data_IF_458830008150
#
_entry.id   IF_458830008150
#
_cell.length_a   1.000
_cell.length_b   1.000
_cell.length_c   1.000
_cell.angle_alpha   90.00
_cell.angle_beta   90.00
_cell.angle_gamma   90.00
#
_symmetry.space_group_name_H-M   'P 1'
#
loop_
_entity.id
_entity.type
_entity.pdbx_description
1 polymer ?
#
# COMPACT_ATOMS: atom_id res chain seq x y z
N UNK A 1 -15.51 89.11 -35.01
CA UNK A 1 -16.29 87.64 -34.38
C UNK A 1 -15.67 87.35 -33.69
N UNK A 2 -15.87 86.97 -32.44
CA UNK A 2 -15.79 86.23 -31.21
C UNK A 2 -17.17 85.34 -30.78
N UNK A 3 -16.45 84.08 -30.88
CA UNK A 3 -17.12 83.00 -30.19
C UNK A 3 -17.05 83.05 -28.61
N UNK A 4 -18.03 82.89 -27.73
CA UNK A 4 -17.97 82.60 -26.28
C UNK A 4 -17.78 81.43 -25.99
N UNK A 5 -16.07 80.72 -25.66
CA UNK A 5 -16.30 80.05 -24.92
C UNK A 5 -16.98 79.70 -23.66
N UNK A 6 -17.76 78.52 -24.28
CA UNK A 6 -18.46 77.58 -22.75
C UNK A 6 -17.68 76.53 -22.25
N UNK A 7 -17.32 76.93 -21.25
CA UNK A 7 -16.66 76.40 -19.74
C UNK A 7 -17.90 74.61 -19.32
N UNK A 8 -17.77 73.91 -20.01
CA UNK A 8 -18.44 72.16 -19.71
C UNK A 8 -17.57 72.04 -18.18
N UNK A 9 -18.18 72.93 -17.35
CA UNK A 9 -17.43 72.27 -15.88
C UNK A 9 -18.48 70.79 -15.61
N UNK A 10 -17.84 69.51 -16.11
CA UNK A 10 -18.10 68.56 -15.82
C UNK A 10 -17.96 68.52 -14.24
N UNK A 11 -19.09 68.67 -13.84
CA UNK A 11 -19.77 68.14 -12.08
C UNK A 11 -19.53 66.70 -12.22
N UNK A 12 -18.16 66.23 -12.06
CA UNK A 12 -18.41 64.35 -11.97
C UNK A 12 -18.52 64.26 -10.19
N UNK A 13 -20.28 64.06 -10.06
CA UNK A 13 -20.63 63.27 -8.83
C UNK A 13 -20.04 61.92 -8.61
N UNK A 14 -18.57 62.41 -7.50
CA UNK A 14 -18.65 61.11 -7.06
C UNK A 14 -19.89 60.47 -6.42
N UNK A 15 -19.71 59.32 -6.55
CA UNK A 15 -21.15 58.15 -5.81
C UNK A 15 -20.87 58.36 -4.57
N UNK A 16 -22.21 58.80 -4.04
CA UNK A 16 -22.46 59.18 -2.67
C UNK A 16 -22.39 57.31 -2.25
N UNK A 17 -21.29 56.54 -1.58
CA UNK A 17 -21.60 55.29 -1.06
C UNK A 17 -19.95 54.86 -0.87
N UNK A 18 -18.71 55.58 -1.57
CA UNK A 18 -17.29 55.02 -1.45
C UNK A 18 -17.50 54.88 0.10
N UNK A 19 -17.62 53.65 0.96
CA UNK A 19 -17.43 53.67 2.27
C UNK A 19 -16.17 53.17 2.30
N UNK A 20 -15.30 53.75 2.35
CA UNK A 20 -13.84 52.88 2.32
C UNK A 20 -14.21 51.85 3.47
N UNK A 21 -12.81 51.11 3.77
CA UNK A 21 -12.66 49.98 4.54
C UNK A 21 -12.11 50.73 6.00
N UNK A 22 -12.91 51.00 6.89
CA UNK A 22 -12.61 51.34 8.28
C UNK A 22 -10.97 50.35 8.71
N UNK A 23 -9.81 51.27 9.49
CA UNK A 23 -8.78 50.52 9.36
C UNK A 23 -9.18 48.97 10.43
N UNK A 24 -9.62 49.12 11.19
CA UNK A 24 -10.55 48.35 12.09
C UNK A 24 -11.19 46.64 11.40
N UNK A 25 -11.92 47.25 9.87
CA UNK A 25 -12.33 46.51 9.24
C UNK A 25 -10.99 45.05 8.71
N UNK A 26 -10.24 46.46 8.31
CA UNK A 26 -8.84 45.40 7.56
C UNK A 26 -8.40 44.44 8.25
N UNK A 27 -8.27 45.01 9.45
CA UNK A 27 -7.36 44.31 10.66
C UNK A 27 -8.43 42.96 10.71
N UNK A 28 -9.51 42.95 11.41
CA UNK A 28 -9.85 41.89 11.83
C UNK A 28 -10.16 40.88 9.99
N UNK A 29 -10.56 41.29 9.03
CA UNK A 29 -10.36 40.47 7.88
C UNK A 29 -9.16 40.01 7.80
N UNK A 30 -7.86 40.63 8.21
CA UNK A 30 -6.69 40.13 7.75
C UNK A 30 -6.24 39.13 8.71
N UNK A 31 -7.07 39.20 10.17
CA UNK A 31 -7.01 37.96 11.19
C UNK A 31 -7.76 36.88 10.82
N UNK A 32 -9.01 36.74 9.93
CA UNK A 32 -10.20 35.96 9.98
C UNK A 32 -8.99 35.45 8.30
N UNK A 33 -8.72 36.16 7.55
CA UNK A 33 -8.04 34.84 6.54
C UNK A 33 -6.73 34.52 7.15
N UNK A 34 -5.83 35.13 8.05
CA UNK A 34 -4.76 34.54 8.15
C UNK A 34 -5.05 32.95 9.02
N UNK A 35 -6.26 33.02 9.90
CA UNK A 35 -6.81 32.22 10.41
C UNK A 35 -7.09 30.84 9.55
N UNK A 36 -7.73 31.62 8.58
CA UNK A 36 -8.36 29.98 7.71
C UNK A 36 -7.37 29.71 6.99
N UNK A 37 -6.17 30.18 6.29
CA UNK A 37 -5.22 29.97 5.69
C UNK A 37 -4.27 28.83 6.69
N UNK A 38 -4.45 29.31 7.62
CA UNK A 38 -3.42 28.51 9.15
C UNK A 38 -4.18 26.85 8.87
N UNK A 39 -5.91 27.28 9.25
CA UNK A 39 -6.44 26.06 8.55
C UNK A 39 -6.55 25.00 7.73
N UNK A 40 -6.35 25.45 6.75
CA UNK A 40 -6.20 24.87 5.38
C UNK A 40 -4.88 24.39 5.02
N UNK A 41 -3.93 25.10 5.28
CA UNK A 41 -2.65 24.17 5.59
C UNK A 41 -2.56 23.19 6.02
N UNK A 42 -3.08 23.17 7.65
CA UNK A 42 -3.25 21.86 8.68
C UNK A 42 -3.35 20.83 7.89
N UNK A 43 -4.88 21.02 6.85
CA UNK A 43 -5.86 20.23 6.83
C UNK A 43 -5.11 19.62 5.84
N UNK A 44 -4.25 19.96 4.50
CA UNK A 44 -3.15 19.78 3.79
C UNK A 44 -2.77 18.94 3.70
N UNK A 45 -1.34 19.08 4.55
CA UNK A 45 -0.65 18.22 5.31
C UNK A 45 -1.68 17.63 5.95
N UNK A 46 -2.53 17.23 6.91
CA UNK A 46 -2.68 16.05 6.80
C UNK A 46 -3.59 15.03 5.61
N UNK A 47 -4.33 15.53 5.00
CA UNK A 47 -4.67 15.02 3.91
C UNK A 47 -3.13 13.90 2.88
N UNK A 48 -2.53 15.14 2.45
CA UNK A 48 -1.04 14.75 2.50
C UNK A 48 -0.40 13.03 2.58
N UNK A 49 0.08 13.32 4.07
CA UNK A 49 0.11 12.06 5.15
C UNK A 49 -0.81 10.92 5.04
N UNK A 50 -1.84 10.82 5.29
CA UNK A 50 -2.97 9.92 5.29
C UNK A 50 -2.94 9.53 3.76
N UNK A 51 -2.68 10.00 2.26
CA UNK A 51 -2.54 9.68 1.03
C UNK A 51 -1.58 8.68 1.31
N UNK A 52 -0.22 9.65 1.43
CA UNK A 52 1.39 8.80 2.10
C UNK A 52 1.33 7.35 2.49
N UNK A 53 0.00 7.37 3.46
CA UNK A 53 0.04 6.25 3.97
C UNK A 53 -0.97 5.12 3.05
N UNK A 54 -1.71 5.48 2.90
CA UNK A 54 -2.45 4.95 2.14
C UNK A 54 -1.88 4.03 0.54
N UNK A 55 -1.05 5.05 0.13
CA UNK A 55 0.05 4.25 -0.73
C UNK A 55 0.92 3.37 -0.76
N UNK A 56 1.56 3.69 0.66
CA UNK A 56 2.57 2.94 1.53
C UNK A 56 1.79 0.98 1.32
N UNK A 57 1.27 1.31 2.59
CA UNK A 57 -0.01 0.38 2.57
C UNK A 57 -0.67 -0.36 1.52
N UNK A 58 -1.12 0.11 0.21
CA UNK A 58 -1.20 -0.16 -0.88
C UNK A 58 -0.38 -1.37 -1.39
N UNK A 59 1.00 -0.34 -1.69
CA UNK A 59 2.52 -0.94 -2.25
C UNK A 59 2.69 -2.51 -1.69
N UNK A 60 2.51 -1.78 -0.19
CA UNK A 60 2.82 -3.54 0.88
C UNK A 60 2.20 -4.70 0.20
N UNK A 61 0.26 -4.30 0.46
CA UNK A 61 -0.56 -5.50 -0.12
C UNK A 61 0.21 -5.72 -1.47
N UNK A 62 -0.14 -5.15 -2.22
CA UNK A 62 0.47 -5.47 -3.75
C UNK A 62 1.25 -6.34 -4.00
N UNK A 63 2.84 -6.47 -2.72
CA UNK A 63 3.39 -6.98 -3.18
C UNK A 63 3.49 -8.72 -2.49
N UNK A 64 2.58 -8.20 -1.39
CA UNK A 64 2.24 -9.95 -0.79
C UNK A 64 1.05 -10.75 -1.55
N UNK A 65 0.04 -9.97 -2.19
CA UNK A 65 -0.92 -10.17 -2.93
C UNK A 65 -0.34 -11.19 -4.22
N UNK A 66 0.63 -10.30 -5.01
CA UNK A 66 1.70 -11.09 -6.11
C UNK A 66 2.61 -12.11 -5.74
N UNK A 67 3.25 -11.59 -4.26
CA UNK A 67 3.81 -13.54 -3.79
C UNK A 67 3.05 -14.09 -3.26
N UNK A 68 1.49 -13.98 -2.57
CA UNK A 68 0.48 -15.53 -2.97
C UNK A 68 0.00 -15.52 -4.19
N UNK A 69 -0.09 -15.09 -4.97
CA UNK A 69 -0.20 -15.64 -6.03
C UNK A 69 0.60 -16.22 -7.17
N UNK A 70 1.82 -16.23 -7.18
CA UNK A 70 3.43 -16.97 -7.67
C UNK A 70 3.45 -18.03 -6.28
N UNK A 71 3.15 -18.40 -5.28
CA UNK A 71 3.02 -19.21 -4.54
C UNK A 71 1.75 -20.46 -5.16
N UNK A 72 0.79 -19.66 -5.00
CA UNK A 72 -0.49 -20.67 -5.87
C UNK A 72 -0.19 -21.42 -7.47
N UNK A 73 0.21 -20.13 -7.99
CA UNK A 73 0.62 -20.52 -9.36
C UNK A 73 1.84 -22.34 -9.68
N UNK A 74 2.71 -21.65 -8.59
CA UNK A 74 3.68 -22.62 -8.51
C UNK A 74 3.15 -23.79 -8.05
N UNK A 75 2.09 -23.98 -6.76
CA UNK A 75 1.79 -24.78 -6.27
C UNK A 75 1.11 -25.64 -7.05
N UNK A 76 0.03 -24.83 -7.95
CA UNK A 76 -0.58 -25.77 -8.93
C UNK A 76 0.21 -26.41 -10.13
N UNK A 77 1.52 -25.82 -10.79
CA UNK A 77 1.98 -26.25 -11.63
C UNK A 77 2.93 -27.60 -11.22
N UNK A 78 3.45 -27.87 -9.76
CA UNK A 78 4.01 -28.83 -9.39
C UNK A 78 3.24 -30.22 -9.06
N UNK A 79 3.20 -30.67 -10.32
CA UNK A 79 2.20 -31.85 -10.22
C UNK A 79 3.24 -33.39 -10.23
N UNK A 80 2.79 -34.27 -9.71
CA UNK A 80 4.25 -35.51 -10.00
C UNK A 80 4.59 -35.54 -11.00
N UNK A 81 3.96 -35.35 -12.50
CA UNK A 81 4.75 -35.36 -13.68
C UNK A 81 5.47 -34.38 -14.04
N UNK A 82 5.57 -33.21 -13.43
CA UNK A 82 6.89 -31.83 -13.18
C UNK A 82 7.46 -32.06 -12.52
N UNK A 83 7.08 -33.08 -11.23
CA UNK A 83 8.19 -33.99 -10.21
C UNK A 83 9.40 -34.41 -10.51
N UNK A 84 8.91 -35.35 -11.66
CA UNK A 84 9.55 -36.42 -11.93
C UNK A 84 10.19 -36.18 -13.53
N UNK A 85 9.58 -35.27 -14.33
CA UNK A 85 10.15 -34.66 -15.39
C UNK A 85 12.11 -34.48 -15.39
N UNK A 86 12.51 -34.82 -15.89
CA UNK A 86 13.79 -34.62 -16.77
C UNK A 86 14.62 -33.17 -16.81
N UNK A 87 13.46 -32.32 -17.10
CA UNK A 87 13.70 -30.89 -17.36
C UNK A 87 12.93 -30.06 -15.76
N UNK A 88 13.06 -31.11 -14.26
CA UNK A 88 12.27 -30.87 -13.90
C UNK A 88 13.11 -30.83 -12.27
N UNK A 89 12.56 -31.36 -11.24
CA UNK A 89 13.05 -31.00 -9.92
C UNK A 89 14.35 -32.66 -9.91
N UNK A 90 14.55 -33.29 -10.83
CA UNK A 90 15.38 -34.73 -10.79
C UNK A 90 14.93 -35.51 -9.52
N UNK A 91 13.71 -35.70 -9.20
CA UNK A 91 13.58 -36.15 -8.12
C UNK A 91 12.61 -37.45 -8.19
N UNK A 92 12.32 -38.39 -7.33
CA UNK A 92 11.17 -38.98 -7.31
C UNK A 92 10.07 -38.83 -6.45
N UNK A 93 8.84 -38.76 -7.21
CA UNK A 93 7.52 -38.85 -6.45
C UNK A 93 7.51 -39.25 -4.86
N UNK A 94 7.84 -40.29 -4.55
CA UNK A 94 7.95 -40.91 -3.61
C UNK A 94 9.33 -39.89 -2.48
N UNK A 95 9.86 -39.26 -3.15
CA UNK A 95 10.56 -38.58 -1.74
C UNK A 95 10.15 -36.96 -1.82
N UNK A 96 9.08 -36.69 -3.05
CA UNK A 96 8.59 -35.52 -2.74
C UNK A 96 7.43 -35.95 -1.25
N UNK A 97 6.71 -36.95 -1.70
CA UNK A 97 5.92 -37.00 -0.51
C UNK A 97 6.18 -38.13 0.55
N UNK A 98 7.29 -38.18 1.13
CA UNK A 98 7.82 -38.03 2.52
C UNK A 98 7.84 -36.93 3.30
N UNK A 99 7.96 -35.47 2.67
CA UNK A 99 7.60 -34.52 3.41
C UNK A 99 7.34 -33.28 2.26
N UNK A 100 6.04 -33.36 2.44
CA UNK A 100 5.68 -32.63 1.04
C UNK A 100 5.47 -30.51 0.80
N UNK A 101 5.11 -30.57 2.29
CA UNK A 101 5.31 -29.14 3.02
C UNK A 101 6.77 -28.76 2.69
N UNK A 102 7.31 -29.35 3.24
CA UNK A 102 8.86 -28.91 3.13
C UNK A 102 9.36 -29.33 1.66
N UNK A 103 9.18 -30.16 0.78
CA UNK A 103 9.49 -30.12 -0.68
C UNK A 103 9.30 -28.68 -1.37
N UNK A 104 7.55 -28.77 -1.19
CA UNK A 104 7.37 -27.08 -1.70
C UNK A 104 7.79 -26.32 -1.24
N UNK A 105 8.35 -25.92 0.27
CA UNK A 105 8.93 -24.69 0.41
C UNK A 105 10.27 -24.63 -0.24
N UNK A 106 10.84 -25.33 -0.45
CA UNK A 106 12.56 -25.66 -1.17
C UNK A 106 12.05 -25.53 -2.53
N UNK A 107 11.13 -25.87 -3.03
CA UNK A 107 10.98 -25.57 -4.35
C UNK A 107 10.54 -24.32 -4.38
N UNK A 108 9.59 -23.40 -3.94
CA UNK A 108 9.16 -21.90 -3.68
C UNK A 108 10.66 -21.20 -3.09
N UNK A 109 11.28 -21.55 -2.72
CA UNK A 109 12.63 -20.39 -2.20
C UNK A 109 13.55 -20.48 -3.33
N UNK A 110 13.60 -21.03 -4.98
CA UNK A 110 14.51 -21.78 -5.38
C UNK A 110 14.62 -20.54 -6.21
N UNK A 111 16.01 -19.92 -6.67
CA UNK A 111 15.90 -18.30 -7.26
C UNK A 111 14.91 -18.39 -8.67
N UNK A 112 14.98 -19.60 -9.69
CA UNK A 112 14.42 -19.87 -10.65
C UNK A 112 12.86 -19.23 -10.23
N UNK A 113 12.08 -19.63 -9.41
CA UNK A 113 10.94 -19.61 -9.16
C UNK A 113 10.39 -18.41 -8.08
N UNK A 114 11.46 -18.67 -7.10
CA UNK A 114 10.79 -17.45 -6.08
C UNK A 114 10.62 -16.01 -6.41
N UNK A 115 10.35 -15.77 -7.86
CA UNK A 115 9.92 -14.66 -8.25
C UNK A 115 10.67 -13.19 -7.54
N UNK A 116 10.12 -11.92 -7.75
CA UNK A 116 10.65 -10.95 -7.24
C UNK A 116 10.54 -11.14 -5.50
N UNK A 117 11.57 -10.61 -4.95
CA UNK A 117 11.28 -10.73 -3.00
C UNK A 117 10.33 -9.31 -2.87
N UNK A 118 9.37 -9.86 -1.98
CA UNK A 118 8.47 -8.81 -1.48
C UNK A 118 9.05 -7.64 -0.85
N UNK A 119 7.93 -6.37 -1.28
CA UNK A 119 8.52 -5.49 -0.43
C UNK A 119 9.44 -5.29 0.49
N UNK A 120 10.61 -4.80 0.83
CA UNK A 120 11.11 -5.03 1.94
C UNK A 120 10.82 -4.54 3.36
N UNK A 121 9.81 -3.67 2.94
CA UNK A 121 8.93 -3.39 4.66
C UNK A 121 8.86 -4.98 5.20
N UNK A 122 8.34 -5.50 4.42
CA UNK A 122 7.62 -7.11 4.79
C UNK A 122 9.12 -8.00 4.86
N UNK A 123 8.48 -8.56 6.65
CA UNK A 123 9.31 -9.89 6.78
C UNK A 123 8.24 -11.17 6.51
N UNK A 124 9.11 -12.56 6.12
CA UNK A 124 8.46 -13.62 5.74
C UNK A 124 8.92 -14.86 6.60
N UNK A 125 8.11 -15.41 7.02
CA UNK A 125 8.05 -16.76 8.00
C UNK A 125 7.79 -18.01 7.42
N UNK A 126 8.47 -18.48 7.14
CA UNK A 126 8.25 -20.06 6.52
C UNK A 126 7.52 -21.08 7.94
N UNK A 127 6.17 -21.98 7.68
CA UNK A 127 6.52 -23.04 8.59
C UNK A 127 5.44 -24.24 8.55
N UNK A 128 6.97 -24.81 8.13
CA UNK A 128 6.70 -26.46 7.76
C UNK A 128 6.29 -27.80 8.56
N UNK A 129 6.10 -26.82 10.01
CA UNK A 129 5.88 -28.17 11.13
C UNK A 129 4.74 -29.32 10.80
N UNK A 130 3.92 -29.21 10.40
CA UNK A 130 3.15 -30.12 9.38
C UNK A 130 3.87 -30.58 7.99
N UNK A 131 3.49 -31.87 8.15
CA UNK A 131 4.12 -32.34 6.89
C UNK A 131 3.44 -32.43 5.48
N UNK A 132 1.97 -31.96 5.87
CA UNK A 132 1.51 -31.68 4.86
C UNK A 132 0.31 -30.67 4.59
N UNK A 133 0.82 -29.19 5.48
CA UNK A 133 0.91 -28.20 5.30
C UNK A 133 2.03 -26.81 5.84
N UNK A 134 2.45 -26.20 4.44
CA UNK A 134 3.30 -25.06 4.48
C UNK A 134 2.20 -23.61 4.81
N UNK A 135 3.33 -23.01 6.11
CA UNK A 135 2.06 -21.92 6.27
C UNK A 135 3.27 -21.18 6.04
N UNK A 136 2.79 -19.95 5.33
CA UNK A 136 3.53 -18.72 4.81
C UNK A 136 2.79 -17.59 5.97
N UNK A 137 3.92 -16.90 6.85
CA UNK A 137 3.16 -15.80 7.56
C UNK A 137 4.10 -14.30 7.01
N UNK A 138 3.29 -13.13 6.41
CA UNK A 138 4.10 -12.04 6.08
C UNK A 138 3.64 -11.29 7.46
N UNK A 139 4.39 -10.62 7.73
CA UNK A 139 4.57 -9.62 9.00
C UNK A 139 5.11 -8.24 8.58
N UNK A 140 4.40 -6.80 8.62
CA UNK A 140 4.64 -5.76 7.84
C UNK A 140 4.44 -4.64 9.39
N UNK A 141 4.80 -3.44 9.33
CA UNK A 141 4.03 -2.32 10.28
C UNK A 141 3.20 -1.58 9.39
N UNK A 142 2.50 -1.21 10.04
CA UNK A 142 1.37 -0.40 9.42
C UNK A 142 1.55 0.79 9.39
N UNK A 143 1.63 1.46 7.93
CA UNK A 143 2.09 2.58 7.26
C UNK A 143 1.84 3.67 8.51
N UNK A 144 0.73 3.71 9.26
CA UNK A 144 0.60 4.66 9.71
C UNK A 144 0.22 4.67 11.17
N UNK A 145 1.37 3.72 11.71
CA UNK A 145 2.04 3.79 13.45
C UNK A 145 3.06 4.99 12.89
N UNK A 146 2.01 5.85 14.21
CA UNK A 146 3.18 6.92 14.30
C UNK A 146 4.29 6.69 15.84
N UNK A 147 5.54 6.57 14.88
CA UNK A 147 6.76 6.69 15.79
C UNK A 147 6.59 7.57 17.20
N UNK A 148 5.96 8.12 17.16
CA UNK A 148 5.73 9.21 17.99
C UNK A 148 4.64 9.56 19.46
N UNK A 149 3.78 8.26 19.02
CA UNK A 149 2.76 7.92 20.82
C UNK A 149 3.59 6.90 20.47
N UNK A 150 3.92 6.97 21.98
CA UNK A 150 3.96 5.24 22.95
C UNK A 150 2.58 4.73 23.35
N UNK A 151 1.73 5.09 23.26
CA UNK A 151 0.26 4.20 23.13
C UNK A 151 -0.29 3.70 21.49
N UNK A 152 0.18 4.29 20.99
CA UNK A 152 -0.06 3.63 18.95
C UNK A 152 -0.02 2.02 19.27
N UNK A 153 -1.43 2.02 19.73
CA UNK A 153 -1.78 0.19 19.65
C UNK A 153 -1.90 -0.34 18.34
N UNK A 154 -1.07 0.55 17.58
CA UNK A 154 -1.46 0.00 15.34
C UNK A 154 0.40 -0.71 15.36
N UNK A 155 0.24 -2.01 15.85
CA UNK A 155 1.65 -2.68 15.86
C UNK A 155 1.47 -3.50 14.80
N UNK A 156 2.33 -4.24 14.50
CA UNK A 156 2.71 -5.21 13.34
C UNK A 156 1.89 -6.21 13.06
N UNK A 157 1.13 -5.77 11.80
CA UNK A 157 0.02 -6.46 11.02
C UNK A 157 0.98 -7.91 10.26
N UNK A 158 -0.03 -8.50 9.80
CA UNK A 158 0.48 -10.42 9.18
C UNK A 158 -0.85 -10.48 8.04
N UNK A 159 -0.39 -11.13 7.52
CA UNK A 159 -1.21 -11.93 6.12
C UNK A 159 -0.35 -13.36 6.65
N UNK A 160 -1.42 -13.90 6.58
CA UNK A 160 -1.22 -15.78 6.53
C UNK A 160 -1.95 -16.19 5.12
N UNK A 161 -1.37 -17.39 4.73
CA UNK A 161 -1.44 -18.32 3.94
C UNK A 161 -0.76 -19.51 4.16
N UNK A 162 -2.14 -20.40 4.25
CA UNK A 162 -1.69 -22.21 4.58
C UNK A 162 -2.03 -22.41 3.09
N UNK A 163 -0.56 -23.50 2.54
CA UNK A 163 -1.05 -24.12 1.56
C UNK A 163 -1.30 -25.99 1.82
N UNK A 164 -1.50 -26.42 1.20
CA UNK A 164 -1.60 -27.74 0.80
C UNK A 164 -1.14 -28.49 -0.56
N UNK A 165 0.28 -28.86 -0.21
CA UNK A 165 0.88 -29.13 -1.49
C UNK A 165 -0.47 -30.10 -2.59
N UNK A 166 -0.33 -29.39 -3.43
CA UNK A 166 -1.39 -29.57 -4.38
C UNK A 166 -0.91 -31.96 -5.14
N UNK A 167 0.25 -31.62 -4.96
CA UNK A 167 0.73 -33.06 -5.29
C UNK A 167 0.69 -34.14 -4.09
N UNK A 168 0.48 -33.64 -3.06
CA UNK A 168 0.19 -34.48 -1.83
C UNK A 168 -0.82 -35.89 -2.52
N UNK A 169 -1.88 -35.22 -2.81
CA UNK A 169 -2.98 -35.99 -3.37
C UNK A 169 -2.94 -37.41 -3.85
N UNK A 170 -1.42 -37.60 -4.95
CA UNK A 170 -0.98 -38.59 -5.81
C UNK A 170 -0.36 -39.18 -4.53
N UNK A 171 0.03 -38.64 -3.45
CA UNK A 171 0.98 -39.39 -2.34
C UNK A 171 0.54 -40.71 -1.24
N UNK A 172 -1.01 -40.65 -1.80
CA UNK A 172 -1.52 -42.01 -1.26
C UNK A 172 -1.81 -42.82 -2.27
N UNK A 173 -1.95 -44.53 -2.47
CA UNK A 173 -2.19 -45.15 -3.13
C UNK A 173 -2.91 -45.90 -2.43
N UNK A 174 -4.86 -45.85 -3.01
CA UNK A 174 -5.55 -46.72 -2.33
C UNK A 174 -4.85 -48.17 -2.61
N UNK A 175 -4.74 -48.33 -1.58
CA UNK A 175 -4.82 -50.41 -1.19
C UNK A 175 -5.92 -51.30 -0.92
#
# INVERSE_FOLDING_TARGET
>A
MKHPFIPHRSNQKRPKGASGFTMIETLIAGLIVAAVMTAVGRLGISAMATSRNQSSRASIEAAINDHIQLVQMQDSYLTADAIEAETGLNTNLATACAEPSTFLMNHLQRADVAGTKPNPAVSMNWDNTDPYLLVLTYKFKAPESNIEDPESTIGDEQRMIEVNPNFSSQCYTLS
#
